data_IF_510420389909
#
_entry.id   IF_510420389909
#
_cell.length_a   1.000
_cell.length_b   1.000
_cell.length_c   1.000
_cell.angle_alpha   90.00
_cell.angle_beta   90.00
_cell.angle_gamma   90.00
#
_symmetry.space_group_name_H-M   'P 1'
#
loop_
_entity.id
_entity.type
_entity.pdbx_description
1 polymer ?
#
# COMPACT_ATOMS: atom_id res chain seq x y z
N UNK A 1 2.86 11.74 27.38
CA UNK A 1 1.77 11.73 26.09
C UNK A 1 1.65 10.41 25.96
N UNK A 2 1.02 9.29 25.75
CA UNK A 2 0.64 8.05 24.99
C UNK A 2 0.49 8.29 23.76
N UNK A 3 1.63 7.61 22.97
CA UNK A 3 1.75 7.80 21.47
C UNK A 3 0.79 7.32 21.16
N UNK A 4 -0.50 7.56 20.42
CA UNK A 4 -1.06 6.34 19.71
C UNK A 4 -0.95 5.83 19.07
N UNK A 5 -1.03 4.65 19.35
CA UNK A 5 -0.88 3.12 18.36
C UNK A 5 -1.52 3.14 17.42
N UNK A 6 -0.78 3.24 16.11
CA UNK A 6 -0.61 2.99 14.89
C UNK A 6 -2.17 1.78 14.76
N UNK A 7 -3.15 2.30 14.01
CA UNK A 7 -3.77 1.18 13.85
C UNK A 7 -3.64 -0.02 13.14
N UNK A 8 -2.97 0.23 12.29
CA UNK A 8 -2.05 -1.06 11.05
C UNK A 8 -0.88 -1.41 11.88
N UNK A 9 -1.37 -2.85 11.94
CA UNK A 9 -0.22 -3.61 12.54
C UNK A 9 0.84 -4.00 11.83
N UNK A 10 2.26 -3.81 11.79
CA UNK A 10 2.99 -4.28 11.15
C UNK A 10 4.25 -5.26 11.53
N UNK A 11 3.67 -6.41 11.54
CA UNK A 11 4.41 -8.00 12.17
C UNK A 11 6.01 -7.63 11.70
N UNK A 12 7.23 -7.84 12.77
CA UNK A 12 8.40 -8.17 12.66
C UNK A 12 8.85 -8.38 11.20
N UNK A 13 10.39 -7.36 10.89
CA UNK A 13 10.33 -7.96 9.57
C UNK A 13 11.56 -8.76 9.49
N UNK A 14 11.27 -10.22 9.47
CA UNK A 14 12.29 -11.17 9.19
C UNK A 14 12.35 -11.84 8.02
N UNK A 15 13.60 -12.74 7.13
CA UNK A 15 13.27 -13.08 6.22
C UNK A 15 13.27 -14.83 6.29
N UNK A 16 13.75 -14.85 7.30
CA UNK A 16 13.96 -16.31 7.97
C UNK A 16 13.28 -16.68 9.02
N UNK A 17 11.80 -15.57 9.81
CA UNK A 17 11.35 -15.94 10.82
C UNK A 17 9.89 -15.66 10.17
N UNK A 18 8.78 -16.90 10.28
CA UNK A 18 7.41 -16.64 10.10
C UNK A 18 6.78 -15.53 10.93
N UNK A 19 6.10 -14.52 10.87
CA UNK A 19 5.73 -13.23 11.31
C UNK A 19 4.28 -13.90 11.96
N UNK A 20 3.87 -15.04 11.85
CA UNK A 20 2.48 -15.52 12.40
C UNK A 20 2.80 -16.44 13.59
N UNK A 21 3.38 -17.70 13.44
CA UNK A 21 4.30 -18.19 14.05
C UNK A 21 5.45 -17.98 15.34
N UNK A 22 6.75 -16.88 14.82
CA UNK A 22 7.73 -17.13 15.12
C UNK A 22 8.51 -17.70 15.19
N UNK A 23 8.18 -18.85 14.09
CA UNK A 23 9.12 -20.10 13.95
C UNK A 23 10.63 -19.27 12.80
N UNK A 24 11.56 -20.34 13.45
CA UNK A 24 12.98 -20.03 12.49
C UNK A 24 12.91 -20.60 11.60
N UNK A 25 13.57 -20.40 10.00
CA UNK A 25 13.85 -21.26 8.96
C UNK A 25 15.19 -21.50 9.31
N UNK A 26 14.53 -23.47 9.51
CA UNK A 26 15.62 -24.27 9.83
C UNK A 26 15.39 -25.55 8.77
N UNK A 27 15.25 -25.31 7.60
CA UNK A 27 15.28 -26.47 6.70
C UNK A 27 14.06 -26.57 6.08
N UNK A 28 12.52 -25.89 6.76
CA UNK A 28 11.79 -26.41 6.85
C UNK A 28 10.82 -25.42 5.24
N UNK A 29 9.82 -26.07 4.91
CA UNK A 29 9.28 -24.82 3.72
C UNK A 29 8.32 -23.69 3.94
N UNK A 30 8.66 -22.58 3.53
CA UNK A 30 8.63 -21.43 3.90
C UNK A 30 7.58 -20.81 2.41
N UNK A 31 7.01 -20.38 2.12
CA UNK A 31 6.75 -19.13 0.94
C UNK A 31 6.92 -18.21 0.93
N UNK A 32 7.32 -17.23 0.14
CA UNK A 32 7.07 -15.65 0.16
C UNK A 32 5.42 -15.68 0.21
N UNK A 33 4.84 -14.67 1.25
CA UNK A 33 3.36 -14.18 1.47
C UNK A 33 3.50 -13.36 -0.46
N UNK A 34 2.63 -13.99 -1.12
CA UNK A 34 2.11 -12.87 -2.37
C UNK A 34 1.51 -11.83 -2.00
N UNK A 35 1.79 -10.39 -2.94
CA UNK A 35 1.51 -9.26 -2.87
C UNK A 35 0.22 -9.64 -2.70
N UNK A 36 -0.61 -10.09 -3.28
CA UNK A 36 -2.24 -10.24 -3.33
C UNK A 36 -3.02 -10.90 -1.18
N UNK A 37 -2.29 -11.20 -0.97
CA UNK A 37 -2.33 -12.13 0.28
C UNK A 37 -2.48 -11.17 1.33
N UNK A 38 -0.86 -10.26 0.85
CA UNK A 38 -1.00 -9.37 1.96
C UNK A 38 -1.67 -7.72 1.96
N UNK A 39 -2.29 -7.80 0.60
CA UNK A 39 -2.89 -6.67 0.46
C UNK A 39 -4.32 -7.03 1.17
N UNK A 40 -4.71 -8.04 0.79
CA UNK A 40 -6.16 -8.18 0.89
C UNK A 40 -6.03 -8.86 3.00
N UNK A 41 -4.85 -9.04 3.25
CA UNK A 41 -5.16 -8.89 4.53
C UNK A 41 -4.68 -7.27 5.11
N UNK A 42 -4.58 -6.73 4.89
CA UNK A 42 -4.33 -5.02 5.03
C UNK A 42 -5.67 -4.94 4.86
N UNK A 43 -6.65 -4.46 3.57
CA UNK A 43 -7.79 -3.90 3.32
C UNK A 43 -9.22 -5.46 4.57
N UNK A 44 -8.72 -5.78 4.81
CA UNK A 44 -9.92 -6.93 5.40
C UNK A 44 -9.35 -6.63 7.19
N UNK A 45 -8.20 -6.46 7.02
CA UNK A 45 -8.00 -6.78 8.92
C UNK A 45 -6.61 -5.68 9.65
N UNK A 46 -6.35 -4.76 8.71
CA UNK A 46 -5.75 -3.97 9.31
C UNK A 46 -4.10 -4.25 9.71
N UNK A 47 -4.08 -5.27 8.92
CA UNK A 47 -2.38 -5.93 9.40
C UNK A 47 -1.43 -5.35 7.83
N UNK A 48 -0.57 -5.08 8.02
CA UNK A 48 -0.06 -4.59 6.83
C UNK A 48 1.73 -5.88 7.07
N UNK A 49 1.29 -6.38 6.33
CA UNK A 49 2.49 -7.55 5.79
C UNK A 49 3.72 -7.05 4.81
N UNK A 50 4.70 -7.24 5.80
CA UNK A 50 6.11 -6.40 4.94
C UNK A 50 6.63 -6.80 3.40
N UNK A 51 6.94 -6.38 2.93
CA UNK A 51 7.26 -7.27 1.43
C UNK A 51 8.80 -8.16 1.55
N UNK A 52 8.26 -9.04 0.49
CA UNK A 52 9.53 -10.22 1.05
C UNK A 52 9.10 -11.07 2.61
N UNK A 53 8.08 -11.16 3.16
CA UNK A 53 7.97 -11.78 4.29
C UNK A 53 7.71 -13.18 4.22
N UNK A 54 8.03 -13.87 4.90
CA UNK A 54 7.90 -15.76 4.29
C UNK A 54 7.23 -16.18 5.46
N UNK A 55 6.09 -16.91 5.09
CA UNK A 55 4.78 -17.76 5.88
C UNK A 55 5.23 -19.05 5.77
N UNK A 56 5.19 -20.02 6.79
CA UNK A 56 4.40 -21.59 6.56
C UNK A 56 3.06 -21.81 6.17
N UNK A 57 3.73 -22.99 5.08
CA UNK A 57 2.39 -23.08 4.27
C UNK A 57 1.10 -23.76 5.29
N UNK A 58 1.08 -23.87 6.40
CA UNK A 58 0.19 -24.36 7.31
C UNK A 58 -0.70 -22.90 7.36
N UNK A 59 -0.48 -21.59 7.85
CA UNK A 59 -1.17 -20.36 7.45
C UNK A 59 -1.76 -19.98 6.59
N UNK A 60 -0.92 -20.72 5.31
CA UNK A 60 -2.15 -20.25 3.97
C UNK A 60 -2.89 -21.09 3.34
N UNK A 61 -3.93 -21.00 3.30
CA UNK A 61 -5.40 -22.02 2.57
C UNK A 61 -5.83 -20.89 1.59
N UNK A 62 -6.28 -21.74 0.51
CA UNK A 62 -6.89 -21.06 -0.51
C UNK A 62 -6.03 -19.86 -0.74
N UNK A 63 -5.01 -19.31 -0.86
CA UNK A 63 -4.26 -18.33 -1.02
C UNK A 63 -4.82 -17.25 -0.35
N UNK A 64 -5.03 -17.33 0.72
CA UNK A 64 -5.39 -16.66 1.76
C UNK A 64 -4.64 -16.80 3.24
N UNK A 65 -4.74 -16.02 4.08
CA UNK A 65 -4.06 -16.08 5.39
C UNK A 65 -5.26 -17.02 6.08
N UNK A 66 -4.93 -18.10 7.04
CA UNK A 66 -6.03 -18.51 7.70
C UNK A 66 -6.17 -17.65 8.85
N UNK A 67 -8.26 -18.05 9.13
CA UNK A 67 -8.57 -17.17 10.39
C UNK A 67 -8.02 -17.08 11.17
N UNK A 68 -7.49 -18.21 12.31
CA UNK A 68 -6.27 -18.78 13.30
C UNK A 68 -5.11 -17.82 12.82
N UNK A 69 -4.78 -17.51 11.64
CA UNK A 69 -3.01 -16.87 11.18
C UNK A 69 -3.22 -15.26 11.82
N UNK A 70 -4.93 -14.68 11.34
CA UNK A 70 -4.76 -13.24 11.44
C UNK A 70 -5.36 -13.34 12.96
N UNK A 71 -5.75 -13.64 13.20
CA UNK A 71 -6.32 -13.93 15.47
C UNK A 71 -4.73 -13.50 16.00
N UNK A 72 -3.61 -14.80 15.52
CA UNK A 72 -2.20 -14.44 16.23
C UNK A 72 -1.92 -13.21 15.87
N UNK A 73 -2.01 -12.74 14.82
CA UNK A 73 -1.37 -11.41 14.49
C UNK A 73 -1.61 -10.60 15.01
N UNK A 74 -3.30 -10.14 15.49
CA UNK A 74 -3.94 -9.25 16.08
C UNK A 74 -3.24 -9.27 17.58
N UNK A 75 -3.06 -10.70 17.77
CA UNK A 75 -3.07 -10.74 19.36
C UNK A 75 -1.48 -10.52 19.57
N UNK A 76 -0.51 -10.46 18.85
CA UNK A 76 0.74 -9.98 18.64
C UNK A 76 0.90 -8.60 18.74
N UNK A 77 -0.25 -8.07 17.52
CA UNK A 77 -0.14 -6.50 17.65
C UNK A 77 -0.50 -5.71 18.96
N UNK A 78 -1.24 -6.42 19.65
CA UNK A 78 -1.66 -5.81 21.20
C UNK A 78 -0.62 -5.71 22.13
N UNK A 79 0.13 -6.77 22.14
CA UNK A 79 1.83 -6.92 22.50
C UNK A 79 2.65 -6.13 22.56
N UNK A 80 2.64 -5.48 21.20
CA UNK A 80 3.74 -5.09 20.48
C UNK A 80 3.61 -3.77 19.78
N UNK A 81 4.03 -2.73 20.26
CA UNK A 81 4.13 -1.18 19.69
C UNK A 81 5.29 -1.24 18.93
N UNK A 82 5.46 -1.63 18.05
CA UNK A 82 6.56 -1.87 16.34
C UNK A 82 5.86 -0.84 15.62
N UNK A 83 6.31 0.94 15.57
CA UNK A 83 6.12 1.48 14.81
C UNK A 83 6.67 1.28 13.40
N UNK A 84 5.52 1.91 12.59
CA UNK A 84 5.73 1.94 11.09
C UNK A 84 6.95 2.77 10.41
N UNK A 85 7.90 1.85 9.96
CA UNK A 85 8.53 3.15 9.72
C UNK A 85 8.23 4.08 8.27
N UNK A 86 8.34 5.17 8.04
CA UNK A 86 7.73 6.38 7.01
C UNK A 86 8.17 5.41 5.51
N UNK A 87 8.86 4.68 5.63
CA UNK A 87 9.32 3.47 4.23
C UNK A 87 8.19 2.69 4.42
N UNK A 88 7.74 1.82 5.18
CA UNK A 88 6.71 1.13 5.30
C UNK A 88 5.36 1.49 4.92
N UNK A 89 4.83 2.74 5.02
CA UNK A 89 3.60 3.40 4.99
C UNK A 89 3.71 3.56 3.46
N UNK A 90 5.03 4.50 3.06
CA UNK A 90 4.85 4.36 1.56
C UNK A 90 5.14 3.29 1.02
N UNK A 91 5.29 1.98 0.97
CA UNK A 91 5.65 0.87 0.58
C UNK A 91 3.98 0.82 0.55
N UNK A 92 3.27 0.34 1.30
CA UNK A 92 1.84 0.51 1.31
C UNK A 92 1.23 0.82 0.54
N UNK A 93 1.28 2.12 0.46
CA UNK A 93 0.69 3.13 -0.29
C UNK A 93 0.85 2.97 -1.60
N UNK A 94 1.97 2.26 -2.39
CA UNK A 94 2.58 2.20 -3.68
C UNK A 94 2.01 0.62 -4.21
N UNK A 95 1.98 -0.31 -2.87
CA UNK A 95 1.27 -1.78 -3.09
C UNK A 95 -0.03 -1.21 -3.64
N UNK A 96 -0.82 -0.59 -2.26
CA UNK A 96 -2.14 -0.63 -3.01
C UNK A 96 -2.60 -0.04 -4.17
N UNK A 97 -1.42 1.20 -4.73
CA UNK A 97 -1.57 1.43 -6.19
C UNK A 97 -1.93 0.94 -6.99
N UNK A 98 -0.78 -0.15 -6.93
CA UNK A 98 -0.64 -1.40 -7.92
C UNK A 98 -1.70 -2.15 -7.94
N UNK A 99 -2.46 -2.75 -6.79
CA UNK A 99 -3.88 -3.40 -6.79
C UNK A 99 -5.04 -2.50 -7.44
N UNK A 100 -4.83 -1.51 -6.92
CA UNK A 100 -6.14 -0.48 -7.70
C UNK A 100 -6.11 -0.72 -8.95
N UNK A 101 -4.82 -0.22 -9.54
CA UNK A 101 -4.83 -0.56 -11.17
C UNK A 101 -5.02 -1.92 -11.87
N UNK A 102 -4.97 -2.83 -10.86
CA UNK A 102 -5.30 -3.92 -11.78
C UNK A 102 -6.35 -4.45 -11.38
N UNK A 103 -7.35 -3.86 -10.49
CA UNK A 103 -8.00 -4.11 -10.56
C UNK A 103 -9.26 -3.68 -11.56
N UNK A 104 -9.08 -2.63 -11.72
CA UNK A 104 -9.18 -1.56 -12.54
C UNK A 104 -9.08 -1.57 -14.00
N UNK A 105 -8.44 -2.57 -14.52
CA UNK A 105 -7.87 -2.54 -15.72
C UNK A 105 -8.42 -4.15 -15.89
N UNK A 106 -8.72 -4.87 -15.15
CA UNK A 106 -10.32 -6.59 -14.93
C UNK A 106 -11.94 -5.69 -15.05
N UNK A 107 -11.77 -4.01 -14.63
CA UNK A 107 -12.99 -4.14 -15.10
C UNK A 107 -13.81 -3.28 -15.84
N UNK A 108 -12.37 -2.32 -16.62
CA UNK A 108 -12.88 -1.28 -17.85
C UNK A 108 -12.53 -2.06 -19.01
N UNK A 109 -12.51 -3.02 -19.00
CA UNK A 109 -11.99 -3.94 -20.34
C UNK A 109 -10.95 -2.86 -21.63
N UNK A 110 -10.37 -1.98 -20.36
CA UNK A 110 -9.49 -0.82 -21.45
C UNK A 110 -8.26 -0.45 -20.37
N UNK A 111 -7.28 -0.28 -20.97
CA UNK A 111 -6.11 0.42 -19.83
C UNK A 111 -6.37 1.68 -19.39
N UNK A 112 -6.40 2.22 -18.18
CA UNK A 112 -6.44 3.49 -17.69
C UNK A 112 -5.90 4.34 -18.61
N UNK A 113 -6.16 5.27 -19.04
CA UNK A 113 -5.27 6.11 -19.87
C UNK A 113 -4.19 7.14 -18.75
N UNK A 114 -3.28 7.11 -18.52
CA UNK A 114 -2.25 7.51 -17.87
C UNK A 114 -2.82 8.86 -17.30
N UNK A 115 -2.34 8.97 -16.06
CA UNK A 115 -2.74 9.92 -15.30
C UNK A 115 -2.09 11.30 -16.25
N UNK A 116 -3.78 11.96 -16.97
CA UNK A 116 -3.14 13.47 -17.11
C UNK A 116 -3.97 14.46 -16.37
N UNK A 117 -3.67 15.12 -15.90
CA UNK A 117 -3.56 16.19 -14.96
C UNK A 117 -3.47 17.87 -15.82
N UNK A 118 -3.04 17.56 -17.20
CA UNK A 118 -3.76 19.00 -18.42
C UNK A 118 -4.90 18.57 -19.06
N UNK A 119 -5.87 17.33 -18.02
CA UNK A 119 -7.11 17.68 -18.63
C UNK A 119 -7.92 17.34 -17.34
N UNK A 120 -8.60 18.77 -16.28
CA UNK A 120 -9.06 18.58 -14.78
C UNK A 120 -10.18 18.45 -15.17
N UNK A 121 -10.94 18.28 -16.29
CA UNK A 121 -12.44 17.76 -16.39
C UNK A 121 -12.55 15.98 -16.40
N UNK A 122 -11.34 15.31 -16.13
CA UNK A 122 -11.92 14.12 -16.41
C UNK A 122 -10.92 13.26 -14.29
N UNK A 123 -11.23 14.53 -13.63
CA UNK A 123 -11.14 14.01 -12.38
C UNK A 123 -12.03 15.26 -11.50
N UNK A 124 -12.89 14.59 -10.74
CA UNK A 124 -13.56 15.07 -9.48
C UNK A 124 -12.20 15.54 -8.17
N UNK A 125 -13.30 16.74 -7.42
CA UNK A 125 -12.16 17.58 -6.51
C UNK A 125 -11.57 16.36 -5.70
N UNK A 126 -12.68 15.06 -5.27
CA UNK A 126 -12.15 13.84 -4.64
C UNK A 126 -10.68 13.57 -5.13
N UNK A 127 -11.09 12.94 -6.50
CA UNK A 127 -9.73 12.31 -7.43
C UNK A 127 -8.77 13.32 -7.40
N UNK A 128 -8.77 14.49 -7.06
CA UNK A 128 -7.56 15.20 -7.02
C UNK A 128 -7.00 15.22 -5.50
N UNK A 129 -7.95 14.99 -4.74
CA UNK A 129 -7.35 15.14 -3.00
C UNK A 129 -6.60 13.61 -2.96
N UNK A 130 -7.21 12.23 -3.45
CA UNK A 130 -6.89 11.38 -3.37
C UNK A 130 -5.55 11.07 -4.35
N UNK A 131 -5.40 11.65 -4.87
CA UNK A 131 -3.91 11.30 -6.09
C UNK A 131 -3.36 12.02 -5.78
N UNK A 132 -3.34 13.34 -5.25
CA UNK A 132 -2.05 14.40 -4.99
C UNK A 132 -1.99 14.99 -3.46
N UNK A 133 -3.01 14.70 -2.25
CA UNK A 133 -3.04 15.17 -1.26
C UNK A 133 -3.85 16.48 -1.30
N UNK A 134 -4.12 17.05 -2.38
CA UNK A 134 -4.51 18.36 -2.52
C UNK A 134 -5.76 19.01 -2.66
N UNK A 135 -6.69 19.30 -2.83
CA UNK A 135 -7.77 19.64 -3.58
C UNK A 135 -7.68 20.45 -4.84
N UNK A 136 -8.80 20.59 -5.75
CA UNK A 136 -8.45 20.65 -6.88
C UNK A 136 -8.16 22.23 -6.92
N UNK A 137 -8.76 23.40 -6.34
CA UNK A 137 -8.10 24.39 -6.24
C UNK A 137 -6.83 24.60 -5.43
N UNK A 138 -6.73 24.05 -4.61
CA UNK A 138 -5.05 24.04 -3.47
C UNK A 138 -3.93 23.65 -5.12
N UNK A 139 -4.12 22.13 -6.21
CA UNK A 139 -3.26 21.68 -6.95
C UNK A 139 -3.15 22.74 -7.60
N UNK A 140 -4.23 23.92 -8.58
CA UNK A 140 -4.04 24.24 -9.20
C UNK A 140 -3.57 26.27 -9.18
N UNK A 141 -3.83 26.35 -7.35
CA UNK A 141 -3.41 27.20 -7.14
C UNK A 141 -1.31 26.93 -7.34
N UNK A 142 -0.81 25.92 -6.98
CA UNK A 142 0.36 25.09 -6.82
C UNK A 142 0.99 25.11 -8.43
N UNK A 143 0.34 24.66 -9.44
CA UNK A 143 0.63 24.86 -10.64
C UNK A 143 0.85 26.19 -11.21
N UNK A 144 0.09 27.35 -10.70
CA UNK A 144 0.36 28.54 -10.96
C UNK A 144 1.33 29.05 -11.04
N UNK A 145 1.72 28.62 -9.42
CA UNK A 145 3.04 29.74 -8.66
C UNK A 145 4.24 28.65 -9.30
N UNK A 146 4.36 27.55 -9.48
CA UNK A 146 5.72 26.76 -10.09
C UNK A 146 6.03 27.09 -11.07
N UNK A 147 7.52 28.19 -11.45
CA UNK A 147 8.30 28.15 -12.74
C UNK A 147 8.77 26.33 -13.18
N UNK A 148 7.93 25.51 -13.38
CA UNK A 148 8.76 24.63 -13.98
C UNK A 148 8.54 24.98 -15.69
N UNK A 149 9.84 24.50 -16.65
CA UNK A 149 9.38 24.83 -18.00
C UNK A 149 8.67 23.85 -18.61
N UNK A 150 7.58 23.42 -19.39
CA UNK A 150 6.99 22.71 -19.91
C UNK A 150 8.01 22.59 -21.19
N UNK A 151 8.22 21.11 -21.28
CA UNK A 151 8.47 20.31 -22.46
C UNK A 151 7.69 19.75 -23.27
N UNK A 152 7.94 19.12 -24.28
CA UNK A 152 6.85 18.37 -25.04
C UNK A 152 6.40 17.57 -24.96
N UNK A 153 6.72 16.71 -23.99
CA UNK A 153 6.61 15.37 -22.75
C UNK A 153 6.52 16.08 -21.18
N UNK A 154 6.44 17.31 -20.98
CA UNK A 154 6.62 17.53 -19.39
C UNK A 154 5.48 18.57 -19.45
N UNK A 155 4.52 18.56 -18.62
CA UNK A 155 3.60 19.93 -18.50
C UNK A 155 4.02 20.07 -16.73
N UNK A 156 3.81 21.21 -16.48
CA UNK A 156 3.98 21.67 -15.02
C UNK A 156 2.35 20.97 -13.87
N UNK A 157 1.37 20.63 -14.37
CA UNK A 157 0.55 19.74 -13.99
C UNK A 157 0.92 18.28 -13.90
N UNK A 158 1.45 17.72 -14.66
CA UNK A 158 1.57 16.28 -14.39
C UNK A 158 2.73 15.86 -13.90
N UNK A 159 3.89 17.24 -14.00
CA UNK A 159 5.01 17.11 -13.16
C UNK A 159 4.78 17.36 -11.47
N UNK A 160 3.72 17.89 -11.34
CA UNK A 160 3.16 17.92 -9.58
C UNK A 160 2.27 17.13 -9.73
N UNK A 161 1.62 16.04 -10.03
CA UNK A 161 -0.10 15.34 -9.73
C UNK A 161 1.06 13.90 -9.63
N UNK A 162 2.19 14.04 -10.18
CA UNK A 162 3.09 12.81 -9.80
C UNK A 162 4.31 12.92 -9.57
N UNK A 163 4.57 13.69 -8.68
CA UNK A 163 4.98 13.23 -7.54
C UNK A 163 4.62 12.13 -6.04
#
# INVERSE_FOLDING_TARGET
>A
ISQPNSPIYFPPKSRSICPVCHQNYDGKSYMTIPDQIRIQTFIFNTIYIREKSTCCPKHIENGQLKRSAIDNLKEDASKSSKDASIQDLYGLCQEMQIELRRYHEMMSNSPRPPLDFNSPSRYTDDDYFCLTGLNKYQFEILTSIIQLRNTENRTISNAIGCL
#
